data_IF_192026491441
#
_entry.id   IF_192026491441
#
_cell.length_a   1.000
_cell.length_b   1.000
_cell.length_c   1.000
_cell.angle_alpha   90.00
_cell.angle_beta   90.00
_cell.angle_gamma   90.00
#
_symmetry.space_group_name_H-M   'P 1'
#
loop_
_entity.id
_entity.type
_entity.pdbx_description
1 polymer ?
#
# COMPACT_ATOMS: atom_id res chain seq x y z
N UNK A 1 8.60 20.07 5.06
CA UNK A 1 6.67 18.85 5.01
C UNK A 1 6.52 17.89 4.10
N UNK A 2 5.87 16.75 4.12
CA UNK A 2 6.34 15.53 3.05
C UNK A 2 4.37 15.24 2.92
N UNK A 3 4.46 14.94 2.26
CA UNK A 3 3.12 14.34 1.49
C UNK A 3 2.86 12.73 1.16
N UNK A 4 1.94 11.64 1.85
CA UNK A 4 1.87 10.33 1.73
C UNK A 4 1.92 10.44 -0.25
N UNK A 5 2.23 8.76 -1.02
CA UNK A 5 2.07 8.46 -2.25
C UNK A 5 0.23 8.82 -2.89
N UNK A 6 -0.08 8.37 -2.18
CA UNK A 6 -1.73 9.01 -2.60
C UNK A 6 -1.98 10.11 -2.66
N UNK A 7 -1.26 11.13 -1.76
CA UNK A 7 -1.66 12.34 -2.14
C UNK A 7 -1.21 12.73 -3.27
N UNK A 8 0.04 13.11 -3.48
CA UNK A 8 0.60 13.03 -4.77
C UNK A 8 -0.13 12.60 -5.74
N UNK A 9 -0.63 11.49 -5.83
CA UNK A 9 -1.11 11.18 -6.81
C UNK A 9 -2.28 11.75 -7.33
N UNK A 10 -3.07 11.97 -5.98
CA UNK A 10 -4.68 12.56 -6.34
C UNK A 10 -4.07 13.79 -6.87
N UNK A 11 -2.99 14.75 -6.32
CA UNK A 11 -3.02 16.37 -7.28
C UNK A 11 -2.49 15.94 -8.59
N UNK A 12 -1.86 15.16 -8.72
CA UNK A 12 -1.25 14.87 -10.36
C UNK A 12 -2.86 14.72 -10.92
N UNK A 13 -3.24 13.90 -10.69
CA UNK A 13 -4.96 13.18 -10.93
C UNK A 13 -5.59 14.47 -11.33
N UNK A 14 -6.13 15.26 -10.57
CA UNK A 14 -6.07 16.55 -10.69
C UNK A 14 -5.79 17.78 -11.34
N UNK A 15 -4.69 17.60 -11.65
CA UNK A 15 -3.82 18.32 -12.90
C UNK A 15 -3.60 17.66 -14.25
N UNK A 16 -4.45 16.85 -14.22
CA UNK A 16 -4.65 16.16 -15.56
C UNK A 16 -3.11 14.92 -15.44
N UNK A 17 -2.17 14.76 -15.08
CA UNK A 17 -1.23 13.57 -15.34
C UNK A 17 -2.01 12.43 -15.37
N UNK A 18 -1.47 11.58 -16.61
CA UNK A 18 -1.94 10.10 -16.64
C UNK A 18 -1.35 8.95 -15.46
N UNK A 19 -1.86 8.92 -14.56
CA UNK A 19 -1.60 7.81 -12.98
C UNK A 19 -2.42 6.54 -13.29
N UNK A 20 -2.03 5.55 -12.77
CA UNK A 20 -2.79 4.10 -12.11
C UNK A 20 -3.98 4.49 -11.53
N UNK A 21 -4.90 4.08 -12.12
CA UNK A 21 -5.91 4.34 -10.41
C UNK A 21 -5.94 3.34 -9.24
N UNK A 22 -5.81 3.78 -8.11
CA UNK A 22 -5.75 3.68 -6.64
C UNK A 22 -6.71 4.24 -5.96
N UNK A 23 -6.78 3.17 -4.80
CA UNK A 23 -8.11 3.70 -3.85
C UNK A 23 -7.59 3.07 -2.38
N UNK A 24 -7.77 4.10 -1.14
CA UNK A 24 -7.05 3.99 -0.29
C UNK A 24 -7.66 3.61 0.59
N UNK A 25 -7.19 2.62 1.66
CA UNK A 25 -7.76 1.57 2.48
C UNK A 25 -7.07 1.53 3.73
N UNK A 26 -8.11 1.82 4.97
CA UNK A 26 -7.76 2.20 6.35
C UNK A 26 -8.48 0.73 7.09
N UNK A 27 -9.46 -0.21 6.29
CA UNK A 27 -9.81 -1.05 7.00
C UNK A 27 -9.28 -2.39 6.56
N UNK A 28 -9.13 -3.84 6.07
CA UNK A 28 -8.63 -4.64 6.06
C UNK A 28 -9.85 -5.03 4.64
N UNK A 29 -10.72 -5.27 5.57
CA UNK A 29 -12.22 -5.66 4.74
C UNK A 29 -12.61 -4.61 3.39
N UNK A 30 -12.19 -3.58 2.98
CA UNK A 30 -12.24 -2.66 2.07
C UNK A 30 -11.18 -3.13 1.52
N UNK A 31 -10.65 -4.17 1.26
CA UNK A 31 -9.24 -4.18 0.49
C UNK A 31 -9.67 -4.93 -0.67
N UNK A 32 -10.40 -6.18 -0.39
CA UNK A 32 -11.38 -6.68 -1.43
C UNK A 32 -12.68 -5.71 -2.50
N UNK A 33 -12.93 -5.10 -1.88
CA UNK A 33 -13.71 -3.99 -2.53
C UNK A 33 -12.89 -3.34 -3.42
N UNK A 34 -11.92 -2.63 -3.01
CA UNK A 34 -10.94 -1.75 -3.61
C UNK A 34 -10.51 -2.26 -4.89
N UNK A 35 -9.91 -3.72 -4.72
CA UNK A 35 -9.27 -4.99 -6.03
C UNK A 35 -10.36 -4.54 -6.98
N UNK A 36 -12.05 -5.55 -6.36
CA UNK A 36 -13.14 -5.03 -7.46
C UNK A 36 -13.46 -3.67 -8.21
N UNK A 37 -13.66 -3.09 -7.39
CA UNK A 37 -13.58 -1.93 -8.69
C UNK A 37 -12.46 -1.22 -9.44
N UNK A 38 -11.06 -1.48 -9.05
CA UNK A 38 -9.91 -1.42 -9.85
C UNK A 38 -10.19 -1.80 -11.13
N UNK A 39 -10.61 -3.35 -11.06
CA UNK A 39 -10.93 -4.19 -12.14
C UNK A 39 -9.83 -5.00 -13.15
N UNK A 40 -8.90 -4.50 -12.41
CA UNK A 40 -7.71 -5.32 -13.27
C UNK A 40 -7.47 -6.79 -12.66
N UNK A 41 -6.83 -7.54 -13.41
CA UNK A 41 -6.43 -8.97 -12.94
C UNK A 41 -5.30 -9.03 -11.85
N UNK A 42 -4.76 -7.44 -11.85
CA UNK A 42 -3.58 -7.90 -10.51
C UNK A 42 -3.60 -6.51 -10.17
N UNK A 43 -3.63 -5.93 -8.91
CA UNK A 43 -3.26 -5.06 -8.23
C UNK A 43 -1.92 -4.76 -7.23
N UNK A 44 -1.46 -3.85 -6.45
CA UNK A 44 -0.45 -3.63 -6.13
C UNK A 44 -0.90 -2.90 -4.37
N UNK A 45 -0.58 -3.82 -3.28
CA UNK A 45 -0.83 -3.27 -2.12
C UNK A 45 -0.07 -2.58 -1.93
N UNK A 46 0.05 -1.41 -1.34
CA UNK A 46 1.25 -0.27 -0.91
C UNK A 46 1.23 0.29 0.58
N UNK A 47 2.16 -0.04 1.20
CA UNK A 47 2.46 1.10 2.71
C UNK A 47 2.56 2.02 2.78
N UNK A 48 1.53 3.08 2.98
CA UNK A 48 1.89 4.84 3.63
C UNK A 48 2.65 5.03 4.32
N UNK A 49 4.14 5.19 4.16
CA UNK A 49 4.62 6.11 5.14
C UNK A 49 5.39 7.02 4.72
N UNK A 50 6.12 7.51 5.51
CA UNK A 50 7.02 8.26 5.15
C UNK A 50 8.95 8.24 4.88
N UNK A 51 8.81 7.28 4.32
CA UNK A 51 9.76 6.45 4.14
C UNK A 51 9.82 5.73 2.43
N UNK A 52 10.84 5.30 1.97
CA UNK A 52 11.37 4.70 1.03
C UNK A 52 11.75 3.43 1.16
N UNK A 53 12.24 2.46 0.18
CA UNK A 53 12.57 1.32 0.18
C UNK A 53 11.32 0.17 1.04
N UNK A 54 10.33 0.56 0.72
CA UNK A 54 9.03 -0.22 1.42
C UNK A 54 9.20 -1.84 0.25
N UNK A 55 9.35 -1.80 -0.35
CA UNK A 55 9.16 -2.92 -1.19
C UNK A 55 10.48 -4.18 -0.72
N UNK A 56 11.15 -3.08 -0.68
CA UNK A 56 12.73 -4.72 0.12
C UNK A 56 12.43 -4.36 1.81
N UNK A 57 10.85 -3.52 2.33
CA UNK A 57 11.15 -3.62 3.99
C UNK A 57 10.48 -4.64 4.00
N UNK A 58 10.34 -4.91 5.66
CA UNK A 58 9.92 -6.27 6.61
C UNK A 58 9.08 -5.52 7.09
N UNK A 59 7.70 -6.18 7.62
CA UNK A 59 7.32 -5.74 8.75
C UNK A 59 7.79 -6.55 10.27
N UNK A 60 7.78 -5.99 11.75
CA UNK A 60 8.59 -6.29 12.61
C UNK A 60 7.29 -7.64 13.62
N UNK A 61 6.21 -7.44 12.97
CA UNK A 61 5.35 -8.38 13.51
C UNK A 61 4.85 -9.72 12.36
N UNK A 62 5.21 -9.50 11.03
CA UNK A 62 5.17 -10.57 9.93
C UNK A 62 6.24 -10.43 9.16
N UNK A 63 7.93 -10.89 9.65
CA UNK A 63 9.03 -11.13 8.92
C UNK A 63 9.23 -10.91 7.47
N UNK A 64 8.26 -11.81 6.88
CA UNK A 64 8.27 -12.28 5.41
C UNK A 64 6.95 -11.54 4.42
N UNK A 65 6.31 -10.32 5.26
CA UNK A 65 5.56 -9.35 4.74
C UNK A 65 6.22 -8.33 4.19
N UNK A 66 6.55 -7.74 2.92
CA UNK A 66 6.80 -6.71 2.12
C UNK A 66 5.83 -5.50 2.38
N UNK A 67 6.42 -4.44 2.27
CA UNK A 67 5.98 -2.74 2.25
C UNK A 67 4.78 -2.50 1.26
N UNK A 68 5.12 -3.70 -0.13
CA UNK A 68 4.97 -3.34 -1.28
C UNK A 68 4.85 -4.96 -1.97
N UNK A 69 3.70 -5.12 -2.20
CA UNK A 69 3.35 -6.86 -2.73
C UNK A 69 2.17 -6.71 -3.98
N UNK A 70 2.39 -7.57 -5.08
CA UNK A 70 1.62 -7.60 -6.21
C UNK A 70 0.60 -8.42 -4.98
N UNK A 71 -0.47 -8.28 -5.65
CA UNK A 71 -1.70 -9.51 -5.29
C UNK A 71 -2.96 -10.05 -6.59
N UNK A 72 -3.31 -10.96 -6.94
CA UNK A 72 -3.68 -11.48 -7.95
C UNK A 72 -5.51 -11.62 -7.60
N UNK A 73 -6.07 -11.84 -6.19
CA UNK A 73 -7.48 -11.57 -6.19
C UNK A 73 -7.65 -10.78 -4.87
N UNK A 74 -8.62 -10.80 -4.70
CA UNK A 74 -9.82 -10.23 -3.62
C UNK A 74 -8.65 -10.39 -2.64
N UNK A 75 -9.29 -11.94 -2.30
CA UNK A 75 -8.57 -12.55 -0.87
C UNK A 75 -7.44 -11.70 -0.79
N UNK A 76 -6.32 -12.42 -1.29
CA UNK A 76 -4.94 -12.14 -1.19
C UNK A 76 -4.73 -10.34 -1.13
N UNK A 77 -5.46 -9.72 -1.53
CA UNK A 77 -5.65 -7.97 -1.01
C UNK A 77 -5.88 -7.83 0.55
N UNK A 78 -7.29 -8.66 0.87
CA UNK A 78 -7.52 -8.31 2.36
C UNK A 78 -6.01 -9.22 3.04
N UNK A 79 -5.91 -10.39 2.68
CA UNK A 79 -5.18 -11.05 3.68
C UNK A 79 -3.42 -10.26 3.69
N UNK A 80 -3.04 -9.25 2.77
CA UNK A 80 -2.18 -8.82 2.94
C UNK A 80 -2.50 -7.48 3.57
N UNK A 81 -3.55 -6.91 3.63
CA UNK A 81 -4.21 -5.53 4.56
C UNK A 81 -4.16 -6.14 5.66
N UNK A 82 -4.30 -7.21 6.38
CA UNK A 82 -4.62 -7.46 7.43
C UNK A 82 -3.42 -7.69 8.17
N UNK A 83 -2.11 -8.26 7.38
CA UNK A 83 -0.45 -7.79 7.62
C UNK A 83 -0.05 -6.67 8.16
N UNK A 84 -0.56 -5.93 7.01
CA UNK A 84 0.44 -4.52 7.04
C UNK A 84 -0.07 -3.70 7.57
N UNK A 85 -1.67 -3.22 7.79
CA UNK A 85 -2.54 -2.27 8.46
C UNK A 85 -2.65 -2.67 10.31
N UNK A 86 -1.98 -1.45 11.09
CA UNK A 86 -1.40 -1.72 12.04
C UNK A 86 -0.08 -2.21 12.71
N UNK A 87 0.52 -3.11 11.38
CA UNK A 87 2.10 -3.19 12.04
C UNK A 87 3.51 -2.42 11.67
N UNK A 88 3.91 -2.75 12.07
CA UNK A 88 5.54 -1.63 12.08
C UNK A 88 6.08 -2.32 10.72
N UNK A 89 6.66 -1.00 9.74
CA UNK A 89 7.13 -1.48 8.68
C UNK A 89 8.51 -0.78 8.74
N UNK A 90 9.93 -1.91 8.48
CA UNK A 90 11.08 -1.58 8.87
C UNK A 90 11.62 -1.49 7.47
N UNK A 91 11.96 -0.67 7.11
CA UNK A 91 12.59 -0.20 5.62
C UNK A 91 14.10 0.13 5.81
N UNK A 92 15.07 0.24 4.82
CA UNK A 92 16.74 1.25 4.89
C UNK A 92 16.42 2.07 5.59
N UNK A 93 15.25 3.09 5.00
CA UNK A 93 15.28 4.46 5.53
C UNK A 93 14.74 4.67 6.86
N UNK A 94 13.84 3.82 7.53
CA UNK A 94 13.07 3.53 8.96
C UNK A 94 14.50 3.35 10.19
N UNK A 95 15.28 2.91 9.34
CA UNK A 95 16.42 1.56 10.48
C UNK A 95 15.39 0.94 11.28
N UNK A 96 16.14 0.08 12.36
CA UNK A 96 14.99 -0.82 13.12
C UNK A 96 13.85 -0.20 13.94
N UNK A 97 13.99 0.78 14.06
CA UNK A 97 12.67 1.50 14.83
C UNK A 97 11.00 1.26 13.92
N UNK A 98 11.11 1.67 12.59
CA UNK A 98 10.47 1.40 11.73
C UNK A 98 9.50 2.33 11.98
N UNK A 99 8.36 2.29 10.82
CA UNK A 99 7.24 3.18 11.25
C UNK A 99 6.20 2.40 10.60
N UNK A 100 4.68 2.89 11.59
CA UNK A 100 3.23 1.89 11.79
C UNK A 100 2.47 2.29 10.49
N UNK A 101 2.12 1.72 9.46
CA UNK A 101 1.32 1.54 8.72
C UNK A 101 0.03 1.76 9.04
N UNK A 102 -0.79 2.81 8.56
CA UNK A 102 -2.35 3.31 9.19
C UNK A 102 -2.58 3.57 7.96
N UNK A 103 -2.70 3.23 7.31
CA UNK A 103 -3.10 3.80 5.49
C UNK A 103 -2.06 2.40 4.46
N UNK A 104 -2.98 2.01 3.67
CA UNK A 104 -2.64 1.39 2.37
C UNK A 104 -3.38 2.21 1.08
N UNK A 105 -2.60 2.04 0.29
CA UNK A 105 -2.73 2.66 -1.50
C UNK A 105 -2.89 1.39 -2.23
N UNK A 106 -4.50 0.80 -2.72
CA UNK A 106 -4.25 -0.37 -3.51
C UNK A 106 -4.63 0.20 -4.72
N UNK A 107 -3.50 0.04 -5.48
CA UNK A 107 -3.41 0.51 -7.24
C UNK A 107 -3.02 -0.52 -7.89
N UNK A 108 -3.91 -0.12 -9.27
CA UNK A 108 -3.66 -1.08 -10.79
C UNK A 108 -2.27 -1.19 -10.59
N UNK A 109 -2.18 -2.63 -10.92
CA UNK A 109 -1.08 -3.32 -11.53
C UNK A 109 -1.04 -2.98 -13.09
N UNK A 110 0.07 -2.26 -13.85
CA UNK A 110 0.44 -2.39 -14.75
C UNK A 110 1.20 -3.38 -15.92
#
# INVERSE_FOLDING_TARGET
MKIHEYQAKKLFSEAGVAIPNGIVVKDPADAAKAFAELGTPVVVVKSQIHAGGRGKGRFKEHPEQAGVVLVKSPEDAVANAERMLGSTLVTIQTGDEGKQVNTLYIEQGL
#
